data_IF_921200824621
#
_entry.id   IF_921200824621
#
_cell.length_a   1.000
_cell.length_b   1.000
_cell.length_c   1.000
_cell.angle_alpha   90.00
_cell.angle_beta   90.00
_cell.angle_gamma   90.00
#
_symmetry.space_group_name_H-M   'P 1'
#
loop_
_entity.id
_entity.type
_entity.pdbx_description
1 polymer ?
#
# COMPACT_ATOMS: atom_id res chain seq x y z
N UNK A 1 8.49 24.52 -12.55
CA UNK A 1 8.29 23.65 -14.11
C UNK A 1 7.24 22.88 -13.89
N UNK A 2 6.49 22.75 -15.57
CA UNK A 2 5.07 21.67 -15.57
C UNK A 2 6.21 20.91 -15.74
N UNK A 3 5.39 19.77 -15.84
CA UNK A 3 6.09 18.52 -15.98
C UNK A 3 4.65 17.55 -17.19
N UNK A 4 4.51 16.88 -17.85
CA UNK A 4 3.73 16.24 -18.83
C UNK A 4 2.68 15.47 -18.25
N UNK A 5 1.36 15.54 -18.03
CA UNK A 5 0.30 14.74 -17.44
C UNK A 5 0.02 14.00 -18.78
N UNK A 6 -0.17 12.79 -18.17
CA UNK A 6 -1.13 11.54 -19.25
C UNK A 6 -2.89 11.54 -18.29
N UNK A 7 -3.96 11.23 -18.70
CA UNK A 7 -4.88 10.67 -18.00
C UNK A 7 -5.09 9.84 -18.98
N UNK A 8 -4.69 8.73 -18.32
CA UNK A 8 -5.46 7.24 -19.14
C UNK A 8 -6.47 6.25 -18.23
N UNK A 9 -6.85 5.66 -19.02
CA UNK A 9 -8.06 4.50 -18.35
C UNK A 9 -7.62 3.18 -18.89
N UNK A 10 -6.92 2.46 -17.64
CA UNK A 10 -6.44 1.34 -17.77
C UNK A 10 -7.83 0.42 -17.58
N UNK A 11 -7.69 -0.88 -18.23
CA UNK A 11 -8.62 -1.89 -18.46
C UNK A 11 -8.78 -2.81 -17.60
N UNK A 12 -8.09 -2.71 -16.27
CA UNK A 12 -8.52 -3.51 -15.35
C UNK A 12 -9.52 -3.78 -14.74
N UNK A 13 -10.10 -4.62 -14.37
CA UNK A 13 -11.57 -5.42 -13.71
C UNK A 13 -11.61 -5.30 -12.59
N UNK A 14 -10.21 -5.51 -11.63
CA UNK A 14 -10.58 -5.09 -10.18
C UNK A 14 -8.94 -4.11 -10.47
N UNK A 15 -8.83 -3.76 -8.70
CA UNK A 15 -8.50 -2.50 -8.65
C UNK A 15 -7.19 -3.26 -7.98
N UNK A 16 -7.08 -4.40 -7.39
CA UNK A 16 -5.23 -5.13 -7.53
C UNK A 16 -4.30 -5.49 -9.07
N UNK A 17 -5.37 -5.74 -10.31
CA UNK A 17 -5.24 -5.94 -10.96
C UNK A 17 -3.86 -5.11 -11.57
N UNK A 18 -4.12 -3.72 -11.55
CA UNK A 18 -3.21 -2.65 -11.78
C UNK A 18 -1.90 -2.98 -12.15
N UNK A 19 -1.09 -3.43 -11.30
CA UNK A 19 0.66 -3.90 -11.10
C UNK A 19 0.83 -4.71 -12.57
N UNK A 20 -0.19 -5.49 -13.28
CA UNK A 20 -0.30 -6.21 -14.34
C UNK A 20 0.38 -5.15 -15.88
N UNK A 21 -0.08 -3.73 -15.51
CA UNK A 21 -0.25 -3.11 -16.82
C UNK A 21 0.90 -1.41 -16.26
N UNK A 22 1.17 -1.64 -14.82
CA UNK A 22 2.00 -0.39 -14.17
C UNK A 22 2.86 -1.43 -13.54
N UNK A 23 3.89 -2.12 -14.21
CA UNK A 23 4.91 -3.32 -13.00
C UNK A 23 5.45 -2.05 -12.31
N UNK A 24 5.82 -2.77 -10.96
CA UNK A 24 6.00 -2.36 -9.56
C UNK A 24 6.94 -3.33 -8.55
N UNK A 25 7.65 -2.98 -8.18
CA UNK A 25 8.34 -4.68 -7.34
C UNK A 25 9.34 -5.15 -7.90
N UNK A 26 9.74 -6.32 -7.41
CA UNK A 26 11.10 -7.64 -7.42
C UNK A 26 12.32 -6.94 -7.30
N UNK A 27 12.27 -5.65 -6.53
CA UNK A 27 13.77 -5.26 -5.99
C UNK A 27 14.17 -4.90 -4.54
N UNK A 28 14.97 -4.30 -3.90
CA UNK A 28 15.17 -4.38 -2.40
C UNK A 28 13.76 -5.00 -1.57
N UNK A 29 13.83 -6.06 -1.65
CA UNK A 29 12.81 -7.14 -0.92
C UNK A 29 11.03 -6.38 -1.05
N UNK A 30 11.12 -5.76 -2.44
CA UNK A 30 9.86 -5.05 -2.62
C UNK A 30 8.54 -6.40 -3.25
N UNK A 31 7.99 -6.92 -3.21
CA UNK A 31 7.39 -8.07 -3.90
C UNK A 31 7.19 -8.14 -5.14
N UNK A 32 7.22 -9.59 -5.58
CA UNK A 32 6.69 -9.40 -7.15
C UNK A 32 5.49 -9.10 -7.82
N UNK A 33 5.19 -9.25 -8.58
CA UNK A 33 3.88 -8.77 -9.29
C UNK A 33 2.87 -9.66 -9.17
N UNK A 34 2.78 -10.78 -9.02
CA UNK A 34 2.29 -11.95 -8.06
C UNK A 34 1.59 -12.02 -6.52
N UNK A 35 2.75 -11.56 -6.13
CA UNK A 35 2.73 -11.10 -4.32
C UNK A 35 2.59 -9.87 -4.09
N UNK A 36 2.49 -8.64 -4.63
CA UNK A 36 1.53 -7.40 -4.92
C UNK A 36 0.10 -7.40 -5.03
N UNK A 37 -0.25 -8.50 -6.51
CA UNK A 37 -1.49 -8.56 -6.69
C UNK A 37 -2.31 -9.40 -5.42
N UNK A 38 -1.37 -10.37 -5.39
CA UNK A 38 -2.09 -10.85 -3.78
C UNK A 38 -2.68 -10.50 -2.55
N UNK A 39 -1.38 -10.06 -2.20
CA UNK A 39 -1.79 -8.70 -1.10
C UNK A 39 -2.75 -7.82 -1.36
N UNK A 40 -2.56 -7.04 -2.29
CA UNK A 40 -3.74 -5.92 -2.92
C UNK A 40 -4.98 -6.41 -2.99
N UNK A 41 -5.35 -8.00 -3.30
CA UNK A 41 -6.52 -8.05 -3.45
C UNK A 41 -7.20 -8.70 -2.13
N UNK A 42 -5.94 -8.97 -1.02
CA UNK A 42 -6.63 -9.11 0.36
C UNK A 42 -7.12 -8.37 1.43
N UNK A 43 -6.50 -7.04 0.90
CA UNK A 43 -6.39 -5.78 1.40
C UNK A 43 -7.95 -4.94 1.15
N UNK A 44 -7.96 -5.33 -0.46
CA UNK A 44 -9.23 -4.64 -0.79
C UNK A 44 -10.60 -5.85 -0.66
N UNK A 45 -10.45 -6.99 -0.01
CA UNK A 45 -11.36 -8.00 0.19
C UNK A 45 -11.32 -7.63 2.00
N UNK A 46 -10.41 -7.55 2.82
CA UNK A 46 -11.05 -7.42 3.89
C UNK A 46 -11.84 -5.32 4.56
N UNK A 47 -10.24 -4.36 3.74
CA UNK A 47 -10.77 -3.39 3.93
C UNK A 47 -11.46 -2.29 3.02
N UNK A 48 -11.45 -2.67 1.99
CA UNK A 48 -11.49 -1.57 0.78
C UNK A 48 -10.72 -1.34 0.11
N UNK A 49 -9.23 -1.28 0.58
CA UNK A 49 -8.24 -0.71 0.31
C UNK A 49 -7.67 -0.88 -0.85
N UNK A 50 -7.46 0.03 -2.37
CA UNK A 50 -6.97 0.00 -3.65
C UNK A 50 -6.12 0.55 -3.70
N UNK A 51 -5.26 0.24 -4.61
CA UNK A 51 -3.57 1.19 -5.07
C UNK A 51 -4.21 2.32 -5.50
N UNK A 52 -3.42 3.69 -4.94
CA UNK A 52 -4.00 4.94 -5.39
C UNK A 52 -2.92 6.14 -6.02
N UNK A 53 -1.45 5.50 -5.77
CA UNK A 53 -0.33 6.42 -5.97
C UNK A 53 0.66 5.27 -6.12
N UNK A 54 1.75 5.45 -7.27
CA UNK A 54 2.81 4.45 -7.15
C UNK A 54 4.03 5.79 -7.95
N UNK A 55 5.20 5.26 -7.42
CA UNK A 55 6.46 6.22 -7.87
C UNK A 55 7.03 5.01 -8.23
N UNK A 56 8.60 5.67 -7.93
CA UNK A 56 9.68 4.17 -8.53
C UNK A 56 10.05 3.40 -6.95
N UNK A 57 10.09 4.16 -6.17
CA UNK A 57 9.87 3.27 -5.15
C UNK A 57 8.58 3.43 -3.73
N UNK A 58 7.45 4.28 -4.13
CA UNK A 58 6.47 4.52 -3.02
C UNK A 58 5.27 3.71 -3.56
N UNK A 59 4.78 3.39 -2.77
CA UNK A 59 3.20 2.91 -3.25
C UNK A 59 2.34 3.26 -2.20
N UNK A 60 1.02 3.49 -2.45
CA UNK A 60 0.10 4.27 -1.40
C UNK A 60 -1.22 3.44 -1.68
N UNK A 61 -2.19 2.98 -1.08
CA UNK A 61 -3.17 2.59 -1.06
C UNK A 61 -4.44 3.60 -0.36
N UNK A 62 -5.27 3.41 -1.10
CA UNK A 62 -6.26 4.45 -0.55
C UNK A 62 -7.70 3.12 0.16
N UNK A 63 -8.43 3.47 1.30
CA UNK A 63 -9.52 2.89 1.89
C UNK A 63 -10.55 3.98 2.09
N UNK A 64 -11.54 3.10 2.11
CA UNK A 64 -12.90 3.82 1.98
C UNK A 64 -12.92 4.44 3.83
N UNK A 65 -12.24 3.70 4.94
CA UNK A 65 -12.57 4.03 6.01
C UNK A 65 -11.40 3.70 6.26
N UNK A 66 -10.74 4.48 7.86
CA UNK A 66 -9.89 3.95 8.81
C UNK A 66 -9.57 2.56 9.14
N UNK A 67 -8.51 1.61 9.51
CA UNK A 67 -8.65 0.20 9.96
C UNK A 67 -9.47 0.27 11.62
N UNK A 68 -10.19 -0.25 11.74
CA UNK A 68 -10.89 -0.42 13.33
C UNK A 68 -10.11 -0.11 14.40
N UNK A 69 -10.09 0.25 15.22
CA UNK A 69 -8.39 0.69 16.19
C UNK A 69 -7.95 -0.72 16.69
N UNK A 70 -9.36 -1.69 17.19
CA UNK A 70 -9.23 -2.84 17.63
C UNK A 70 -8.77 -3.74 16.77
N UNK A 71 -8.13 -3.65 15.07
CA UNK A 71 -7.71 -4.40 14.13
C UNK A 71 -6.73 -3.53 13.55
N UNK A 72 -6.22 -2.62 14.45
CA UNK A 72 -5.08 -1.54 13.86
C UNK A 72 -3.79 -2.13 14.61
N UNK A 73 -3.63 -2.83 15.29
CA UNK A 73 -2.20 -3.75 15.85
C UNK A 73 -1.95 -4.97 14.69
N UNK A 74 -2.94 -5.70 14.33
CA UNK A 74 -2.85 -6.98 13.17
C UNK A 74 -2.56 -6.42 12.31
N UNK A 75 -2.96 -5.43 11.71
CA UNK A 75 -3.08 -4.49 10.69
C UNK A 75 -1.51 -3.97 10.27
N UNK A 76 -1.16 -3.64 11.68
CA UNK A 76 0.37 -2.85 11.74
C UNK A 76 1.41 -3.84 11.43
N UNK A 77 0.93 -5.31 12.17
CA UNK A 77 1.77 -6.27 11.86
C UNK A 77 1.52 -7.36 10.33
N UNK A 78 0.86 -7.15 9.82
CA UNK A 78 0.78 -7.72 8.09
C UNK A 78 1.45 -6.35 7.51
N UNK A 79 1.13 -5.17 7.58
CA UNK A 79 2.08 -4.20 6.60
C UNK A 79 3.67 -4.10 6.57
N UNK A 80 3.94 -4.13 7.95
CA UNK A 80 5.41 -4.22 8.37
C UNK A 80 5.67 -5.35 8.04
N UNK A 81 5.60 -6.54 7.89
CA UNK A 81 5.63 -7.32 7.11
C UNK A 81 5.53 -7.90 5.71
N UNK A 82 5.21 -6.97 4.83
CA UNK A 82 4.88 -6.83 3.97
C UNK A 82 5.72 -6.03 3.61
N UNK A 83 6.33 -4.69 4.29
CA UNK A 83 7.62 -3.94 3.35
C UNK A 83 7.86 -3.53 5.33
N UNK A 84 9.08 -3.99 5.50
CA UNK A 84 10.07 -3.87 6.32
C UNK A 84 10.25 -2.11 6.66
N UNK A 85 10.14 -1.59 5.47
CA UNK A 85 10.77 -0.32 5.44
C UNK A 85 9.59 0.74 5.90
N UNK A 86 8.44 0.10 6.00
CA UNK A 86 7.38 0.78 6.31
C UNK A 86 7.44 2.18 7.42
N UNK A 87 8.70 1.70 8.30
CA UNK A 87 8.40 2.83 9.90
C UNK A 87 8.89 4.09 9.52
N UNK A 88 8.99 5.15 8.72
CA UNK A 88 9.41 5.90 8.94
C UNK A 88 9.27 7.14 10.35
N UNK A 89 8.73 6.80 11.23
CA UNK A 89 8.36 7.86 12.29
C UNK A 89 9.58 7.62 13.19
N UNK A 90 9.68 8.82 13.75
CA UNK A 90 10.62 8.68 15.00
C UNK A 90 10.82 8.04 15.92
N UNK A 91 9.72 7.40 16.06
CA UNK A 91 9.95 6.10 17.20
C UNK A 91 9.83 4.56 16.47
N UNK A 92 9.80 4.76 15.18
CA UNK A 92 10.03 3.40 14.23
C UNK A 92 9.24 2.26 15.15
N UNK A 93 8.25 2.06 15.76
CA UNK A 93 7.39 0.94 16.37
C UNK A 93 6.09 0.70 15.50
N UNK A 94 5.96 -0.43 15.85
CA UNK A 94 4.48 -1.21 14.80
C UNK A 94 3.12 -0.47 15.54
N UNK A 95 3.62 0.24 17.13
CA UNK A 95 2.27 0.83 17.97
C UNK A 95 1.99 1.93 17.60
N UNK A 96 2.77 3.08 16.27
CA UNK A 96 2.87 3.83 16.24
C UNK A 96 1.92 3.83 14.52
N UNK A 97 2.56 2.85 14.01
CA UNK A 97 2.37 2.43 12.51
C UNK A 97 0.26 2.15 12.83
N UNK A 98 0.30 1.04 14.12
CA UNK A 98 -1.18 1.33 14.31
C UNK A 98 -1.86 2.01 14.32
N UNK A 99 -1.42 3.23 15.66
CA UNK A 99 -1.64 4.37 15.31
C UNK A 99 -2.08 5.14 14.38
N UNK A 100 -1.48 5.12 13.12
CA UNK A 100 -1.42 5.81 11.70
C UNK A 100 -2.82 5.40 11.37
N UNK A 101 -2.81 3.68 11.28
CA UNK A 101 -3.82 2.66 10.54
C UNK A 101 -5.41 3.21 10.87
N UNK A 102 -4.79 3.46 12.14
CA UNK A 102 -6.74 3.90 12.82
C UNK A 102 -7.29 4.85 12.69
N UNK A 103 -6.21 6.17 12.45
CA UNK A 103 -6.31 7.51 12.04
C UNK A 103 -6.56 8.05 10.60
N UNK A 104 -5.84 6.89 9.49
CA UNK A 104 -5.46 7.60 8.08
C UNK A 104 -6.63 6.34 7.67
N UNK A 105 -7.04 7.13 6.41
CA UNK A 105 -7.61 6.08 4.86
C UNK A 105 -6.16 6.24 3.84
N UNK A 106 -5.16 6.31 4.06
CA UNK A 106 -4.47 6.37 3.36
C UNK A 106 -2.93 5.50 3.83
N UNK A 107 -2.61 4.17 3.39
CA UNK A 107 -1.44 3.44 3.62
C UNK A 107 -0.65 4.29 2.85
N UNK A 108 0.71 3.95 3.24
CA UNK A 108 1.99 4.60 2.56
C UNK A 108 3.21 3.43 2.51
N UNK A 109 3.81 2.66 1.40
CA UNK A 109 4.95 1.69 1.65
C UNK A 109 5.73 3.01 1.06
N UNK A 110 7.25 2.55 1.04
CA UNK A 110 8.46 2.71 0.72
C UNK A 110 9.74 1.79 0.95
N UNK A 111 10.16 1.22 -0.15
CA UNK A 111 11.36 0.37 -0.08
C UNK A 111 12.67 1.34 -0.62
N UNK A 112 13.88 1.35 -0.20
CA UNK A 112 15.78 2.09 -0.58
C UNK A 112 15.40 1.11 -1.97
#
# INVERSE_FOLDING_TARGET
MTYPLILAKIPVKNPWEIFTYLPFGNWNDCPDIPELMAAAKYWFEQYGAVPAAMSHDELEFLLPAPVPKEKAMDAAVELYGFCPDLDQNEDGSIGSLAYALWQSTVWYFWWD
#
